data_IF_184847670805
#
_entry.id   IF_184847670805
#
_cell.length_a   1.000
_cell.length_b   1.000
_cell.length_c   1.000
_cell.angle_alpha   90.00
_cell.angle_beta   90.00
_cell.angle_gamma   90.00
#
_symmetry.space_group_name_H-M   'P 1'
#
loop_
_entity.id
_entity.type
_entity.pdbx_description
1 polymer ?
#
# COMPACT_ATOMS: atom_id res chain seq x y z
N UNK A 1 7.59 14.52 -12.60
CA UNK A 1 6.79 13.61 -13.22
C UNK A 1 6.90 12.16 -14.31
N UNK A 2 7.68 12.77 -15.44
CA UNK A 2 7.71 12.59 -16.64
C UNK A 2 8.84 11.17 -16.76
N UNK A 3 9.77 11.06 -15.52
CA UNK A 3 10.53 10.30 -15.38
C UNK A 3 9.61 8.77 -14.51
N UNK A 4 9.05 9.04 -13.65
CA UNK A 4 8.28 7.65 -12.95
C UNK A 4 6.66 7.80 -14.01
N UNK A 5 6.75 8.50 -14.66
CA UNK A 5 5.35 7.74 -15.81
C UNK A 5 5.85 6.89 -16.44
N UNK A 6 7.31 7.00 -17.06
CA UNK A 6 7.88 6.01 -18.05
C UNK A 6 8.17 4.72 -16.70
N UNK A 7 8.41 4.51 -15.74
CA UNK A 7 8.88 3.68 -14.56
C UNK A 7 7.61 2.19 -14.65
N UNK A 8 6.37 3.65 -14.49
CA UNK A 8 5.02 2.81 -14.29
C UNK A 8 4.07 1.95 -15.67
N UNK A 9 4.84 2.24 -16.76
CA UNK A 9 4.37 1.62 -18.18
C UNK A 9 4.49 -0.02 -17.91
N UNK A 10 3.23 -1.00 -18.15
CA UNK A 10 2.43 -0.65 -19.18
C UNK A 10 0.89 0.08 -18.52
N UNK A 11 0.96 0.22 -16.62
CA UNK A 11 0.34 0.86 -16.37
C UNK A 11 0.11 2.68 -16.68
N UNK A 12 -0.84 2.83 -17.06
CA UNK A 12 -1.61 3.98 -17.30
C UNK A 12 -2.52 5.19 -16.75
N UNK A 13 -3.05 4.49 -15.44
CA UNK A 13 -3.73 5.21 -14.48
C UNK A 13 -3.08 6.09 -13.41
N UNK A 14 -4.08 7.58 -13.39
CA UNK A 14 -3.44 8.83 -12.09
C UNK A 14 -3.18 7.69 -10.72
N UNK A 15 -3.98 6.43 -10.72
CA UNK A 15 -3.14 5.87 -9.35
C UNK A 15 -2.58 5.12 -9.25
N UNK A 16 -2.18 4.30 -10.40
CA UNK A 16 -0.39 3.84 -11.14
C UNK A 16 0.08 4.89 -10.75
N UNK A 17 0.20 5.89 -11.47
CA UNK A 17 1.29 6.96 -11.17
C UNK A 17 1.59 7.99 -9.92
N UNK A 18 0.22 7.48 -8.98
CA UNK A 18 0.48 8.09 -7.61
C UNK A 18 1.15 7.27 -6.94
N UNK A 19 0.65 6.07 -6.95
CA UNK A 19 1.32 5.04 -6.16
C UNK A 19 2.73 4.61 -6.49
N UNK A 20 3.10 4.47 -7.62
CA UNK A 20 4.17 4.44 -8.06
C UNK A 20 5.52 5.56 -7.74
N UNK A 21 4.89 7.23 -7.63
CA UNK A 21 5.31 8.15 -7.27
C UNK A 21 5.54 8.16 -5.48
N UNK A 22 4.48 7.26 -5.08
CA UNK A 22 4.74 7.29 -2.96
C UNK A 22 6.09 6.13 -2.84
N UNK A 23 6.34 5.20 -3.78
CA UNK A 23 6.81 3.75 -3.84
C UNK A 23 8.29 4.59 -4.23
N UNK A 24 8.41 5.41 -5.51
CA UNK A 24 9.34 6.08 -5.96
C UNK A 24 10.55 6.91 -5.07
N UNK A 25 9.80 7.83 -4.19
CA UNK A 25 9.87 9.00 -3.17
C UNK A 25 10.60 7.95 -2.07
N UNK A 26 9.38 6.92 -1.52
CA UNK A 26 9.56 6.10 -0.25
C UNK A 26 11.29 5.46 -0.39
N UNK A 27 11.23 5.03 -1.69
CA UNK A 27 12.85 4.46 -2.32
C UNK A 27 14.41 5.05 -2.26
N UNK A 28 13.58 6.31 -2.11
CA UNK A 28 14.88 7.38 -2.46
C UNK A 28 15.71 7.18 -0.63
N UNK A 29 14.87 7.09 -0.08
CA UNK A 29 15.46 6.96 1.74
C UNK A 29 15.79 7.90 2.38
N UNK A 30 15.45 8.97 1.68
CA UNK A 30 15.93 10.56 2.46
C UNK A 30 14.96 11.28 3.41
N UNK A 31 15.38 11.65 4.33
CA UNK A 31 14.54 12.05 5.73
C UNK A 31 15.06 12.35 6.60
N UNK A 32 14.79 13.10 7.32
CA UNK A 32 14.94 13.78 8.91
C UNK A 32 15.35 12.52 10.20
N UNK A 33 16.34 12.91 10.87
CA UNK A 33 16.81 11.96 11.91
C UNK A 33 16.61 12.86 13.21
N UNK A 34 15.84 12.77 14.04
CA UNK A 34 15.78 13.86 15.53
C UNK A 34 16.45 13.17 16.57
N UNK A 35 17.82 13.85 16.67
CA UNK A 35 18.78 13.64 17.88
C UNK A 35 17.71 13.46 19.32
N UNK A 36 17.92 12.94 20.03
CA UNK A 36 17.10 12.60 21.22
C UNK A 36 18.46 12.62 22.22
N UNK A 37 18.17 13.78 22.78
CA UNK A 37 19.51 13.96 23.54
C UNK A 37 18.99 13.49 25.02
N UNK A 38 19.19 12.11 25.48
CA UNK A 38 18.39 11.16 26.66
C UNK A 38 18.03 12.64 28.32
N UNK A 39 17.96 13.25 28.13
CA UNK A 39 17.82 14.27 29.19
C UNK A 39 17.50 15.52 29.29
N UNK A 40 17.31 16.57 28.20
CA UNK A 40 16.81 18.09 27.88
C UNK A 40 15.52 18.00 27.08
N UNK A 41 14.50 18.15 27.73
CA UNK A 41 13.11 18.95 27.66
C UNK A 41 13.41 20.03 26.78
N UNK A 42 13.90 20.14 25.62
CA UNK A 42 13.95 21.37 25.10
C UNK A 42 13.06 20.78 23.69
N UNK A 43 12.62 21.95 23.70
CA UNK A 43 11.22 21.67 22.09
C UNK A 43 11.76 21.95 20.76
N UNK A 44 13.46 22.08 20.84
CA UNK A 44 13.66 22.12 19.50
C UNK A 44 14.83 20.97 19.38
N UNK A 45 14.44 20.24 19.51
CA UNK A 45 15.46 18.82 18.82
C UNK A 45 15.84 19.19 17.75
N UNK A 46 17.19 18.70 17.43
CA UNK A 46 18.30 19.07 16.46
C UNK A 46 18.09 17.87 15.37
N UNK A 47 17.53 18.51 14.48
CA UNK A 47 17.41 17.58 13.20
C UNK A 47 18.47 17.80 12.13
N UNK A 48 18.87 16.85 11.45
CA UNK A 48 19.59 16.59 10.64
C UNK A 48 19.33 15.46 9.06
N UNK A 49 19.50 15.90 8.18
CA UNK A 49 19.25 15.16 6.94
C UNK A 49 19.70 13.91 6.49
N UNK A 50 19.31 12.82 6.27
CA UNK A 50 19.83 11.41 6.42
C UNK A 50 19.26 11.30 5.44
N UNK A 51 19.85 10.01 4.84
CA UNK A 51 19.74 9.16 3.60
C UNK A 51 20.17 7.59 3.66
N UNK A 52 19.49 6.90 4.07
CA UNK A 52 19.11 5.78 4.29
C UNK A 52 20.34 4.90 3.15
N UNK A 53 21.08 3.98 3.58
CA UNK A 53 22.02 3.41 2.67
C UNK A 53 21.51 1.91 2.73
N UNK A 54 20.20 1.73 2.97
CA UNK A 54 19.60 0.44 2.51
C UNK A 54 19.09 0.15 1.22
N UNK A 55 20.16 -1.34 1.25
CA UNK A 55 19.93 -1.98 -0.41
C UNK A 55 18.69 -2.42 -0.84
N UNK A 56 18.04 -3.09 0.40
CA UNK A 56 17.16 -3.63 0.59
C UNK A 56 15.79 -3.19 1.23
N UNK A 57 14.17 -3.51 0.67
CA UNK A 57 13.28 -2.30 0.92
C UNK A 57 12.33 -3.60 1.56
N UNK A 58 11.73 -4.04 2.35
CA UNK A 58 10.74 -4.46 3.08
C UNK A 58 9.03 -3.86 2.78
N UNK A 59 8.58 -4.69 1.02
CA UNK A 59 7.10 -4.41 1.24
C UNK A 59 6.17 -4.97 1.41
N UNK A 60 5.01 -4.47 2.39
CA UNK A 60 3.93 -4.89 3.17
C UNK A 60 2.87 -5.40 1.31
N UNK A 61 3.60 -5.37 0.18
CA UNK A 61 2.07 -5.78 -0.81
C UNK A 61 2.15 -7.34 -0.48
N UNK A 62 0.72 -8.01 -1.05
CA UNK A 62 0.44 -9.08 -0.60
C UNK A 62 -0.62 -9.75 0.99
N UNK A 63 -0.11 -8.83 1.55
CA UNK A 63 -0.75 -8.59 2.92
C UNK A 63 -2.75 -8.29 2.72
N UNK A 64 -2.81 -7.51 2.04
CA UNK A 64 -3.93 -7.12 1.89
C UNK A 64 -5.06 -7.78 0.77
N UNK A 65 -4.32 -8.34 -0.49
CA UNK A 65 -4.60 -9.77 -0.88
C UNK A 65 -5.20 -10.89 -0.45
N UNK A 66 -4.21 -11.14 0.63
CA UNK A 66 -4.48 -12.50 1.34
C UNK A 66 -5.32 -12.23 2.44
N UNK A 67 -5.15 -11.38 3.15
CA UNK A 67 -5.81 -11.24 4.56
C UNK A 67 -7.06 -9.83 4.05
N UNK A 68 -7.95 -10.12 3.32
CA UNK A 68 -9.17 -9.71 3.06
C UNK A 68 -8.94 -8.24 3.62
N UNK A 69 -7.84 -7.18 2.96
CA UNK A 69 -7.46 -5.95 3.69
C UNK A 69 -8.10 -4.83 2.55
N UNK A 70 -8.53 -5.20 1.57
CA UNK A 70 -9.52 -3.95 0.53
C UNK A 70 -11.15 -3.61 1.12
N UNK A 71 -11.55 -2.78 0.87
CA UNK A 71 -12.56 -2.42 1.05
C UNK A 71 -13.69 -3.32 0.35
N UNK A 72 -13.31 -3.56 -1.19
CA UNK A 72 -13.93 -4.36 -2.19
C UNK A 72 -14.24 -5.62 -1.39
N UNK A 73 -13.58 -6.50 -1.11
CA UNK A 73 -13.48 -7.53 -0.33
C UNK A 73 -15.05 -7.72 0.79
N UNK A 74 -14.87 -6.62 1.57
CA UNK A 74 -16.14 -6.53 2.45
C UNK A 74 -17.24 -5.95 1.26
N UNK A 75 -17.54 -5.58 0.34
CA UNK A 75 -18.48 -5.43 -0.87
C UNK A 75 -19.12 -7.16 -1.38
N UNK A 76 -17.68 -7.59 -2.03
CA UNK A 76 -18.12 -8.95 -2.07
C UNK A 76 -18.67 -9.82 -1.09
N UNK A 77 -18.27 -9.76 0.05
CA UNK A 77 -18.47 -10.46 0.99
C UNK A 77 -20.19 -10.40 1.26
N UNK A 78 -20.28 -8.97 1.52
CA UNK A 78 -21.84 -8.76 2.06
C UNK A 78 -22.96 -9.23 0.39
N UNK A 79 -22.14 -9.42 -0.63
CA UNK A 79 -23.43 -9.86 -1.99
C UNK A 79 -22.99 -11.31 -2.11
N UNK A 80 -21.89 -11.93 -1.77
CA UNK A 80 -22.06 -13.46 -2.16
C UNK A 80 -21.45 -13.92 -1.21
N UNK A 81 -21.25 -13.71 0.19
CA UNK A 81 -20.88 -14.38 1.55
C UNK A 81 -19.37 -14.69 1.05
N UNK A 82 -19.07 -15.86 1.79
CA UNK A 82 -17.39 -16.33 1.89
C UNK A 82 -17.41 -16.50 0.55
N UNK A 83 -18.23 -17.20 -0.54
CA UNK A 83 -17.62 -17.96 -1.62
C UNK A 83 -16.92 -16.93 -2.84
N UNK A 84 -17.92 -15.56 -2.31
CA UNK A 84 -17.55 -14.30 -3.56
C UNK A 84 -16.14 -13.58 -2.84
N UNK A 85 -16.25 -13.86 -1.40
CA UNK A 85 -15.23 -13.35 -0.98
C UNK A 85 -13.70 -13.87 -1.04
N UNK A 86 -14.32 -15.16 -1.32
CA UNK A 86 -12.39 -16.34 -2.00
C UNK A 86 -12.14 -16.32 -3.32
N UNK A 87 -13.54 -15.99 -4.07
CA UNK A 87 -13.14 -15.81 -5.58
C UNK A 87 -12.28 -14.40 -6.15
N UNK A 88 -12.67 -13.53 -5.35
CA UNK A 88 -12.04 -11.84 -5.06
C UNK A 88 -10.43 -12.27 -4.32
N UNK A 89 -10.57 -12.68 -3.87
CA UNK A 89 -9.30 -12.85 -2.83
C UNK A 89 -8.11 -13.55 -4.13
N UNK A 90 -9.12 -14.43 -4.42
CA UNK A 90 -7.93 -15.35 -5.55
C UNK A 90 -7.66 -14.83 -6.69
N UNK A 91 -8.91 -14.00 -7.61
CA UNK A 91 -8.61 -13.25 -8.48
C UNK A 91 -7.36 -11.95 -8.04
N UNK A 92 -7.43 -11.33 -6.91
CA UNK A 92 -6.57 -10.46 -6.57
C UNK A 92 -5.26 -11.28 -6.84
N UNK A 93 -4.54 -12.30 -5.62
CA UNK A 93 -3.44 -12.81 -5.98
C UNK A 93 -3.36 -13.23 -7.26
N UNK A 94 -4.18 -13.59 -8.24
CA UNK A 94 -3.86 -14.29 -9.70
C UNK A 94 -3.41 -13.25 -10.82
N UNK A 95 -3.54 -11.83 -10.01
CA UNK A 95 -3.32 -10.86 -10.81
C UNK A 95 -2.17 -9.78 -10.55
N UNK A 96 -1.69 -9.98 -9.23
CA UNK A 96 -0.72 -9.55 -8.08
C UNK A 96 0.37 -8.97 -8.98
N UNK A 97 1.17 -9.63 -9.99
CA UNK A 97 1.96 -9.61 -10.30
C UNK A 97 2.17 -8.30 -11.46
N UNK A 98 0.90 -7.89 -11.88
CA UNK A 98 0.39 -6.96 -13.31
C UNK A 98 0.12 -5.72 -12.26
N UNK A 99 -0.84 -5.96 -11.56
CA UNK A 99 -1.56 -4.71 -10.63
C UNK A 99 -0.36 -4.29 -9.55
N UNK A 100 0.36 -4.79 -8.98
CA UNK A 100 1.36 -4.33 -8.10
C UNK A 100 2.51 -4.33 -8.55
N UNK A 101 3.24 -5.62 -8.72
CA UNK A 101 4.30 -6.34 -8.12
C UNK A 101 5.19 -5.13 -9.53
N UNK A 102 4.87 -5.50 -10.77
CA UNK A 102 5.66 -5.03 -12.07
C UNK A 102 5.73 -3.65 -11.73
N UNK A 103 5.21 -2.69 -11.80
CA UNK A 103 5.32 -1.18 -11.01
C UNK A 103 6.41 -0.93 -10.04
N UNK A 104 5.55 -1.65 -9.31
CA UNK A 104 6.16 -1.37 -7.55
C UNK A 104 7.70 -1.17 -7.57
N UNK A 105 8.17 -2.83 -8.65
CA UNK A 105 9.77 -3.15 -8.66
C UNK A 105 10.26 -1.96 -9.55
N UNK A 106 9.95 -1.49 -10.59
CA UNK A 106 10.21 -0.69 -11.66
C UNK A 106 10.66 0.93 -10.40
N UNK A 107 9.87 1.08 -10.09
CA UNK A 107 9.57 2.19 -9.08
C UNK A 107 10.91 2.16 -8.19
N UNK A 108 10.67 0.69 -7.57
CA UNK A 108 12.03 1.22 -6.56
C UNK A 108 13.38 0.62 -6.56
N UNK A 109 13.38 -0.27 -7.94
CA UNK A 109 14.71 -0.70 -8.31
C UNK A 109 15.46 0.80 -9.21
N UNK A 110 14.86 1.96 -9.44
CA UNK A 110 15.01 3.18 -10.21
C UNK A 110 16.08 4.02 -9.06
N UNK A 111 15.76 3.80 -7.83
CA UNK A 111 16.79 3.93 -6.35
C UNK A 111 17.57 3.17 -6.10
N UNK A 112 18.38 2.18 -7.21
CA UNK A 112 19.12 1.56 -7.16
C UNK A 112 18.48 -0.02 -5.85
N UNK A 113 17.38 -0.34 -5.35
CA UNK A 113 16.84 -0.91 -4.25
C UNK A 113 16.39 -1.83 -4.62
N UNK A 114 16.52 -3.22 -3.99
CA UNK A 114 15.73 -4.75 -4.65
C UNK A 114 14.36 -4.27 -3.09
N UNK A 115 13.48 -4.73 -4.00
CA UNK A 115 11.87 -4.52 -3.01
C UNK A 115 12.02 -6.19 -3.00
N UNK A 116 12.10 -6.79 -1.23
CA UNK A 116 11.44 -8.25 -1.03
C UNK A 116 10.00 -7.98 -0.15
N UNK A 117 9.16 -9.04 -0.57
CA UNK A 117 7.32 -8.91 -0.32
C UNK A 117 7.38 -10.32 0.56
N UNK A 118 7.58 -10.08 2.24
CA UNK A 118 7.67 -10.76 2.90
C UNK A 118 6.38 -11.79 2.73
N UNK A 119 4.97 -10.79 2.67
CA UNK A 119 4.02 -11.78 2.38
C UNK A 119 3.44 -12.78 1.32
N UNK A 120 4.60 -12.81 0.69
CA UNK A 120 4.53 -13.48 -0.68
C UNK A 120 5.55 -14.82 -1.00
N UNK A 121 6.10 -14.57 0.18
CA UNK A 121 7.24 -15.94 0.84
C UNK A 121 5.51 -17.31 0.77
N UNK A 122 6.08 -18.11 -0.16
CA UNK A 122 5.42 -19.33 -0.28
C UNK A 122 5.07 -20.24 0.84
N UNK A 123 6.05 -20.08 2.23
CA UNK A 123 5.49 -20.86 3.31
C UNK A 123 4.47 -19.89 4.20
N UNK A 124 5.19 -18.34 3.99
CA UNK A 124 3.51 -17.21 4.71
C UNK A 124 2.13 -17.59 3.93
N UNK A 125 2.59 -17.60 2.27
CA UNK A 125 1.35 -18.20 1.59
C UNK A 125 0.75 -19.81 1.89
N UNK A 126 1.17 -20.49 1.95
CA UNK A 126 0.84 -22.02 2.60
C UNK A 126 0.43 -21.83 3.86
N UNK A 127 0.55 -21.05 5.08
CA UNK A 127 -0.06 -20.99 6.30
C UNK A 127 -0.81 -20.21 6.07
N UNK A 128 -1.50 -19.18 5.03
CA UNK A 128 -2.68 -18.20 5.42
C UNK A 128 -3.73 -19.21 4.07
N UNK A 129 -3.13 -20.08 3.81
CA UNK A 129 -4.40 -20.91 2.70
C UNK A 129 -5.01 -21.54 3.68
N UNK A 130 -3.65 -21.94 4.83
CA UNK A 130 -4.39 -23.52 5.86
C UNK A 130 -5.49 -23.41 6.73
N UNK A 131 -5.61 -21.38 7.04
CA UNK A 131 -6.76 -21.12 7.69
C UNK A 131 -7.65 -20.89 6.75
N UNK A 132 -9.38 -21.29 7.69
CA UNK A 132 -10.15 -21.10 6.64
C UNK A 132 -10.27 -19.34 7.33
N UNK A 133 -11.14 -19.06 6.02
CA UNK A 133 -11.32 -17.54 6.10
C UNK A 133 -12.01 -16.60 7.36
N UNK A 134 -12.89 -17.55 7.85
CA UNK A 134 -13.19 -16.92 9.40
C UNK A 134 -11.78 -16.57 10.05
N UNK A 135 -11.13 -17.12 9.79
CA UNK A 135 -10.40 -16.91 11.44
C UNK A 135 -8.90 -16.12 10.61
N UNK A 136 -8.93 -15.90 9.32
CA UNK A 136 -8.39 -14.44 8.03
C UNK A 136 -8.84 -13.34 8.15
N UNK A 137 -10.39 -13.33 8.28
CA UNK A 137 -11.19 -11.81 8.17
C UNK A 137 -12.66 -12.42 8.97
N UNK A 138 -13.18 -10.91 9.83
CA UNK A 138 -14.67 -11.32 9.94
C UNK A 138 -14.97 -10.27 9.88
N UNK A 139 -15.33 -9.78 8.31
CA UNK A 139 -16.24 -8.92 7.48
C UNK A 139 -17.30 -8.27 7.84
N UNK A 140 -18.30 -9.37 8.85
CA UNK A 140 -19.21 -8.35 9.73
C UNK A 140 -18.71 -7.41 10.74
N UNK A 141 -17.93 -7.08 11.21
CA UNK A 141 -17.17 -6.68 12.40
C UNK A 141 -16.78 -4.96 11.67
N UNK A 142 -16.47 -3.98 12.23
CA UNK A 142 -16.11 -2.97 11.43
C UNK A 142 -14.62 -2.75 10.61
N UNK A 143 -14.27 -1.61 9.65
CA UNK A 143 -13.37 -2.02 9.33
C UNK A 143 -12.20 -1.41 10.28
N UNK A 144 -10.85 -1.80 10.04
CA UNK A 144 -9.99 -1.32 11.52
C UNK A 144 -10.35 -2.95 12.27
N UNK A 145 -11.18 -3.76 12.47
CA UNK A 145 -11.50 -4.68 13.31
C UNK A 145 -11.35 -6.20 12.52
N UNK A 146 -12.39 -6.55 11.82
CA UNK A 146 -12.65 -6.88 10.97
C UNK A 146 -11.68 -7.74 9.98
N UNK A 147 -11.45 -6.64 9.20
CA UNK A 147 -10.21 -6.71 8.10
C UNK A 147 -9.10 -7.08 8.64
N UNK A 148 -8.32 -8.35 8.05
CA UNK A 148 -6.75 -8.73 8.42
C UNK A 148 -6.89 -9.25 9.46
N UNK A 149 -8.15 -9.67 10.22
CA UNK A 149 -8.06 -10.31 11.66
C UNK A 149 -6.90 -11.22 12.11
N UNK A 150 -6.31 -11.82 11.05
CA UNK A 150 -5.26 -12.86 11.79
C UNK A 150 -3.66 -11.66 11.91
N UNK A 151 -3.98 -11.25 10.68
CA UNK A 151 -2.27 -10.36 10.97
C UNK A 151 -2.54 -8.92 12.22
N UNK A 152 -3.69 -8.26 12.77
CA UNK A 152 -3.79 -7.92 13.58
C UNK A 152 -3.72 -8.39 15.05
N UNK A 153 -4.24 -10.01 14.97
CA UNK A 153 -4.04 -10.43 16.12
C UNK A 153 -2.52 -10.81 16.70
N UNK A 154 -1.69 -11.44 15.35
CA UNK A 154 -0.08 -11.48 15.10
C UNK A 154 0.09 -10.06 15.82
N UNK A 155 -0.01 -9.24 14.87
CA UNK A 155 0.76 -8.02 15.31
C UNK A 155 0.52 -7.41 17.07
N UNK A 156 -0.51 -7.71 17.43
CA UNK A 156 -0.72 -7.77 18.98
C UNK A 156 -0.08 -8.46 19.82
N UNK A 157 0.09 -10.01 19.28
CA UNK A 157 0.67 -10.85 20.11
C UNK A 157 2.72 -10.12 20.16
N UNK A 158 2.84 -9.47 19.31
CA UNK A 158 3.94 -8.82 18.80
C UNK A 158 4.38 -7.55 19.48
N UNK A 159 3.47 -6.84 20.54
CA UNK A 159 3.47 -5.75 20.78
C UNK A 159 2.81 -4.72 20.17
N UNK A 160 2.87 -4.72 18.98
CA UNK A 160 2.38 -3.60 18.20
C UNK A 160 0.67 -3.08 18.03
N UNK A 161 0.18 -2.78 19.19
CA UNK A 161 -1.13 -2.56 19.40
C UNK A 161 -1.63 -1.27 18.55
N UNK A 162 -0.74 -0.40 18.29
CA UNK A 162 -1.29 0.95 17.40
C UNK A 162 -1.43 0.07 15.86
N UNK A 163 -0.39 -0.20 15.94
CA UNK A 163 -0.30 -0.67 14.35
C UNK A 163 -2.04 -1.68 13.64
N UNK A 164 -1.95 -2.40 15.17
CA UNK A 164 -2.93 -3.47 14.81
C UNK A 164 -4.12 -2.99 14.78
N UNK A 165 -4.65 -1.49 15.70
CA UNK A 165 -5.88 -0.83 15.27
C UNK A 165 -5.85 0.06 13.99
N UNK A 166 -4.85 0.13 13.42
CA UNK A 166 -5.04 1.23 12.51
C UNK A 166 -5.67 0.48 11.31
N UNK A 167 -6.91 1.38 10.69
CA UNK A 167 -7.66 0.36 9.54
C UNK A 167 -7.06 0.74 7.97
N UNK A 168 -7.15 -0.30 7.15
CA UNK A 168 -6.18 -0.11 5.94
C UNK A 168 -6.25 1.25 5.28
N UNK A 169 -5.07 2.15 4.80
CA UNK A 169 -5.15 2.46 4.24
C UNK A 169 -4.27 2.68 3.25
N UNK A 170 -5.19 2.84 1.56
CA UNK A 170 -3.71 2.67 0.32
C UNK A 170 -2.34 3.69 0.57
N UNK A 171 -1.21 3.44 0.12
CA UNK A 171 -0.17 3.82 0.12
C UNK A 171 -0.01 5.37 -0.09
N UNK A 172 -1.28 5.98 -1.37
CA UNK A 172 -1.65 6.90 -2.33
C UNK A 172 -2.22 7.78 -1.67
N UNK A 173 -2.93 7.39 -0.91
CA UNK A 173 -3.83 8.07 -0.06
C UNK A 173 -3.37 8.78 1.81
N UNK A 174 -2.18 7.66 2.13
CA UNK A 174 -1.54 7.59 3.25
C UNK A 174 -0.49 8.55 3.34
N UNK A 175 0.13 8.76 1.99
CA UNK A 175 1.10 10.09 1.58
C UNK A 175 0.62 11.23 1.30
N UNK A 176 -0.86 11.29 1.18
CA UNK A 176 -1.58 12.55 0.70
C UNK A 176 -1.28 12.69 -0.95
N UNK A 177 -0.44 11.85 -1.44
CA UNK A 177 -0.32 12.35 -2.76
C UNK A 177 -1.15 12.38 -3.72
N UNK A 178 -2.06 11.48 -3.45
CA UNK A 178 -3.13 11.40 -4.55
C UNK A 178 -4.27 12.65 -4.64
N UNK A 179 -3.91 13.68 -3.03
CA UNK A 179 -4.92 14.80 -3.00
C UNK A 179 -3.96 15.97 -3.72
N UNK A 180 -2.34 15.75 -3.75
CA UNK A 180 -2.08 16.60 -4.82
C UNK A 180 -2.06 16.35 -5.68
N UNK A 181 -2.22 15.09 -6.70
CA UNK A 181 -2.13 15.32 -8.00
C UNK A 181 -3.55 15.41 -8.24
N UNK A 182 -4.80 15.15 -7.31
CA UNK A 182 -5.95 15.64 -7.85
C UNK A 182 -6.44 17.17 -7.53
N UNK A 183 -5.68 18.03 -6.80
CA UNK A 183 -5.96 19.30 -7.13
C UNK A 183 -4.82 19.84 -7.82
N UNK A 184 -3.98 19.34 -8.50
CA UNK A 184 -2.91 19.26 -9.43
C UNK A 184 -3.67 19.35 -11.00
N UNK A 185 -4.79 18.10 -11.31
CA UNK A 185 -5.01 18.07 -12.45
C UNK A 185 -6.17 17.80 -12.85
N UNK A 186 -7.17 17.99 -11.35
CA UNK A 186 -8.80 18.10 -11.57
C UNK A 186 -9.14 19.52 -10.79
N UNK A 187 -8.50 20.16 -10.20
CA UNK A 187 -8.45 21.47 -9.82
C UNK A 187 -9.18 21.10 -8.18
N UNK A 188 -9.47 19.91 -7.95
CA UNK A 188 -10.18 19.48 -6.22
C UNK A 188 -10.24 17.74 -6.34
N UNK A 189 -10.01 17.55 -4.77
CA UNK A 189 -10.61 15.74 -4.51
C UNK A 189 -12.00 16.19 -4.96
N UNK A 190 -12.91 16.71 -4.91
CA UNK A 190 -13.98 16.53 -5.57
C UNK A 190 -14.09 16.29 -6.72
N UNK A 191 -14.15 17.31 -8.05
CA UNK A 191 -13.92 17.23 -9.21
C UNK A 191 -12.81 15.75 -9.64
N UNK A 192 -11.70 15.52 -8.89
CA UNK A 192 -11.29 14.01 -9.38
C UNK A 192 -12.30 12.94 -9.06
N UNK A 193 -12.57 12.74 -7.87
CA UNK A 193 -13.79 11.53 -7.22
C UNK A 193 -15.03 11.66 -8.78
N UNK A 194 -15.44 12.74 -9.29
CA UNK A 194 -16.96 12.74 -10.35
C UNK A 194 -16.18 12.20 -11.41
N UNK A 195 -14.85 12.59 -11.84
CA UNK A 195 -14.09 11.97 -12.96
C UNK A 195 -13.93 10.84 -12.60
N UNK A 196 -13.75 10.10 -11.25
CA UNK A 196 -13.34 8.65 -11.17
C UNK A 196 -12.16 8.37 -11.42
N UNK A 197 -10.96 9.43 -11.04
CA UNK A 197 -9.69 9.82 -11.56
C UNK A 197 -8.41 8.71 -11.35
N UNK A 198 -9.38 7.86 -10.60
CA UNK A 198 -7.80 6.86 -10.18
C UNK A 198 -7.80 5.79 -12.08
N UNK A 199 -9.15 5.78 -12.32
CA UNK A 199 -9.21 4.85 -13.57
C UNK A 199 -8.76 5.79 -14.59
N UNK A 200 -8.71 6.77 -14.79
CA UNK A 200 -8.27 7.81 -15.80
C UNK A 200 -7.22 7.13 -16.20
N UNK A 201 -6.88 7.56 -17.52
CA UNK A 201 -5.31 7.18 -18.36
C UNK A 201 -5.47 8.63 -18.41
N UNK A 202 -4.10 8.62 -18.25
CA UNK A 202 -3.13 9.76 -18.77
C UNK A 202 -2.62 9.87 -20.24
N UNK A 203 -3.47 10.93 -20.68
CA UNK A 203 -3.09 11.19 -22.28
C UNK A 203 -1.83 11.41 -22.66
N UNK A 204 -1.10 10.15 -23.50
CA UNK A 204 0.11 9.92 -23.94
C UNK A 204 0.49 11.43 -25.16
N UNK A 205 0.68 12.60 -24.38
CA UNK A 205 1.07 13.01 -25.65
C UNK A 205 2.77 12.90 -25.42
N UNK A 206 3.14 11.65 -26.55
CA UNK A 206 4.37 11.75 -26.95
C UNK A 206 5.01 13.13 -27.59
N UNK A 207 5.91 13.61 -26.93
CA UNK A 207 6.60 14.55 -27.67
C UNK A 207 8.04 14.09 -27.08
#
# INVERSE_FOLDING_TARGET
MKHVMSLINPAQTYMDLNIGTALWLAAGGHGWVYETDGYCQDEDGQKFRYKSEARILLVGSGADEQCAGYGRHRTKYRNSSWVGLHEEMKLDMQRIWKRNLGRDDRCIADNGKEARFPFLDEDVIRVLLDFPLWEIANLSRPSGIGDKKILREVARLLGLHEAAGQPKRAIQFGSRIAQESNCRNFGSNRAANQASAGSVVYCKTLR
#
